data_IF_664483326231
#
_entry.id   IF_664483326231
#
_cell.length_a   1.000
_cell.length_b   1.000
_cell.length_c   1.000
_cell.angle_alpha   90.00
_cell.angle_beta   90.00
_cell.angle_gamma   90.00
#
_symmetry.space_group_name_H-M   'P 1'
#
loop_
_entity.id
_entity.type
_entity.pdbx_description
1 polymer ?
#
# COMPACT_ATOMS: atom_id res chain seq x y z
N UNK A 1 -25.01 2.71 2.94
CA UNK A 1 -23.40 2.43 2.57
C UNK A 1 -22.46 1.84 3.83
N UNK A 2 -22.66 0.76 4.24
CA UNK A 2 -22.30 0.09 5.65
C UNK A 2 -20.54 0.14 5.84
N UNK A 3 -20.18 0.92 6.65
CA UNK A 3 -18.69 0.86 7.00
C UNK A 3 -18.88 0.31 8.37
N UNK A 4 -17.72 -0.74 8.36
CA UNK A 4 -17.95 -1.60 10.03
C UNK A 4 -16.75 -1.27 10.63
N UNK A 5 -16.82 -0.73 12.04
CA UNK A 5 -15.73 -0.77 12.79
C UNK A 5 -14.96 -1.82 13.73
N UNK A 6 -13.89 -2.51 13.35
CA UNK A 6 -13.64 -3.63 14.02
C UNK A 6 -11.92 -2.87 14.98
N UNK A 7 -12.35 -3.41 16.19
CA UNK A 7 -10.65 -2.77 17.30
C UNK A 7 -10.03 -4.56 17.33
N UNK A 8 -8.88 -4.22 17.10
CA UNK A 8 -7.79 -5.09 18.26
C UNK A 8 -7.87 -4.87 18.80
N UNK A 9 -6.69 -5.66 19.67
CA UNK A 9 -6.37 -5.89 20.93
C UNK A 9 -5.11 -6.45 20.65
N UNK A 10 -3.70 -5.55 20.07
CA UNK A 10 -2.46 -6.42 19.75
C UNK A 10 -1.55 -5.38 20.80
N UNK A 11 -0.24 -6.54 21.15
CA UNK A 11 1.12 -6.50 21.77
C UNK A 11 2.11 -5.08 21.00
N UNK A 12 2.07 -4.33 21.84
CA UNK A 12 3.30 -2.77 21.58
C UNK A 12 3.92 -3.55 20.37
N UNK A 13 4.35 -4.71 20.95
CA UNK A 13 5.70 -5.57 19.77
C UNK A 13 5.39 -5.34 18.09
N UNK A 14 3.98 -4.81 18.21
CA UNK A 14 3.25 -5.54 16.63
C UNK A 14 3.33 -3.35 16.16
N UNK A 15 4.26 -3.66 14.75
CA UNK A 15 4.56 -2.34 14.24
C UNK A 15 3.46 -1.74 13.56
N UNK A 16 3.16 -2.62 12.50
CA UNK A 16 2.41 -2.85 11.39
C UNK A 16 0.89 -3.86 11.39
N UNK A 17 0.16 -3.77 10.85
CA UNK A 17 -1.22 -4.48 10.35
C UNK A 17 -1.91 -4.70 9.58
N UNK A 18 -1.66 -5.66 8.42
CA UNK A 18 -2.14 -5.68 7.47
C UNK A 18 -3.68 -7.01 7.36
N UNK A 19 -4.77 -6.06 7.00
CA UNK A 19 -6.24 -6.96 6.84
C UNK A 19 -6.38 -7.70 5.50
N UNK A 20 -7.35 -8.61 5.25
CA UNK A 20 -7.74 -9.28 4.29
C UNK A 20 -6.53 -9.79 3.32
N UNK A 21 -5.36 -10.35 4.26
CA UNK A 21 -4.70 -11.21 3.47
C UNK A 21 -4.92 -11.51 1.72
N UNK A 22 -4.02 -11.07 1.06
CA UNK A 22 -3.99 -11.93 -0.20
C UNK A 22 -5.33 -11.25 -1.03
N UNK A 23 -6.16 -10.41 -0.59
CA UNK A 23 -7.41 -9.62 -0.78
C UNK A 23 -8.39 -10.43 -1.32
N UNK A 24 -8.43 -11.94 -0.48
CA UNK A 24 -9.69 -12.66 -0.55
C UNK A 24 -10.99 -12.43 -0.12
N UNK A 25 -11.03 -11.52 0.75
CA UNK A 25 -12.54 -11.06 0.86
C UNK A 25 -12.91 -9.78 0.29
N UNK A 26 -14.09 -9.62 -0.12
CA UNK A 26 -14.30 -8.29 -1.11
C UNK A 26 -14.80 -7.54 -0.18
N UNK A 27 -13.82 -6.60 0.67
CA UNK A 27 -13.83 -5.59 1.43
C UNK A 27 -12.76 -4.77 1.22
N UNK A 28 -13.17 -3.10 0.93
CA UNK A 28 -11.38 -2.30 1.41
C UNK A 28 -11.33 -2.15 2.87
N UNK A 29 -10.29 -1.85 3.37
CA UNK A 29 -9.49 -1.87 4.59
C UNK A 29 -9.07 -0.14 4.71
N UNK A 30 -9.47 0.43 5.88
CA UNK A 30 -8.97 1.59 6.19
C UNK A 30 -8.52 1.52 7.38
N UNK A 31 -6.88 1.58 7.56
CA UNK A 31 -5.93 2.10 8.65
C UNK A 31 -6.05 2.74 9.45
N UNK A 32 -6.22 4.32 9.11
CA UNK A 32 -6.38 5.36 9.56
C UNK A 32 -4.93 6.13 8.98
N UNK A 33 -4.61 7.55 9.96
CA UNK A 33 -3.57 7.83 9.13
C UNK A 33 -2.05 7.63 9.67
N UNK A 34 -2.37 6.67 11.15
CA UNK A 34 -0.87 5.95 11.69
C UNK A 34 -0.57 4.71 10.68
N UNK A 35 -1.59 4.11 10.90
CA UNK A 35 -1.89 2.85 10.20
C UNK A 35 -1.51 2.35 8.85
N UNK A 36 -1.72 3.74 7.99
CA UNK A 36 -1.30 3.56 6.54
C UNK A 36 0.63 4.09 6.57
N UNK A 37 0.70 5.21 7.78
CA UNK A 37 2.15 5.44 7.65
C UNK A 37 2.96 4.41 8.03
N UNK A 38 2.48 3.55 9.09
CA UNK A 38 3.52 2.48 9.97
C UNK A 38 3.46 1.22 8.41
N UNK A 39 2.22 1.00 7.53
CA UNK A 39 2.52 0.33 6.65
C UNK A 39 3.32 0.60 5.24
N UNK A 40 3.37 2.13 4.59
CA UNK A 40 4.11 2.98 4.33
C UNK A 40 5.70 2.32 4.41
N UNK A 41 6.16 2.85 5.97
CA UNK A 41 7.35 2.46 6.63
C UNK A 41 7.94 1.62 6.33
N UNK A 42 6.78 0.63 6.60
CA UNK A 42 7.08 -1.40 6.58
C UNK A 42 7.64 -1.63 4.75
N UNK A 43 6.87 -0.99 3.99
CA UNK A 43 7.51 -0.91 2.66
C UNK A 43 8.27 -0.75 1.79
N UNK A 44 9.05 0.38 2.84
CA UNK A 44 10.01 1.24 2.40
C UNK A 44 11.72 0.66 2.77
N UNK A 45 11.39 -0.25 3.93
CA UNK A 45 12.28 -0.97 5.08
C UNK A 45 12.13 -2.23 4.28
N UNK A 46 11.37 -2.90 3.92
CA UNK A 46 11.42 -4.01 3.19
C UNK A 46 10.10 -4.40 2.51
N UNK A 47 10.02 -4.56 1.23
CA UNK A 47 9.02 -4.85 0.35
C UNK A 47 8.26 -6.17 0.38
N UNK A 48 9.24 -7.06 0.64
CA UNK A 48 8.94 -8.16 0.67
C UNK A 48 8.50 -8.59 2.40
N UNK A 49 8.11 -7.62 3.18
CA UNK A 49 7.11 -7.72 4.54
C UNK A 49 5.63 -7.87 4.39
N UNK A 50 5.49 -7.61 2.66
CA UNK A 50 4.13 -8.16 2.51
C UNK A 50 4.04 -8.57 0.67
N UNK A 51 3.17 -9.47 0.78
CA UNK A 51 3.66 -10.03 -0.30
C UNK A 51 2.79 -9.01 -1.49
N UNK A 52 3.26 -9.50 -3.35
CA UNK A 52 2.54 -8.82 -3.97
C UNK A 52 1.26 -8.52 -4.25
N UNK A 53 0.30 -9.51 -4.02
CA UNK A 53 -1.34 -9.48 -3.95
C UNK A 53 -1.63 -8.54 -2.85
N UNK A 54 -1.07 -8.46 -2.09
CA UNK A 54 -1.53 -7.67 -0.62
C UNK A 54 -0.98 -6.53 -0.98
N UNK A 55 0.36 -5.78 -1.37
CA UNK A 55 0.45 -4.32 -2.22
C UNK A 55 -0.01 -4.05 -3.24
N UNK A 56 -0.52 -5.21 -4.24
CA UNK A 56 -1.99 -4.56 -5.01
C UNK A 56 -2.58 -4.05 -4.30
N UNK A 57 -3.44 -4.83 -3.52
CA UNK A 57 -4.80 -4.35 -2.32
C UNK A 57 -4.67 -3.05 -1.58
N UNK A 58 -3.09 -2.93 -1.28
CA UNK A 58 -3.06 -1.54 -0.42
C UNK A 58 -3.10 -0.52 -1.47
N UNK A 59 -2.52 -0.45 -2.83
CA UNK A 59 -2.67 0.48 -3.96
C UNK A 59 -4.09 0.66 -4.35
N UNK A 60 -5.08 -0.46 -4.21
CA UNK A 60 -6.43 -0.37 -5.10
C UNK A 60 -7.43 0.30 -3.43
N UNK A 61 -6.77 -0.09 -2.37
CA UNK A 61 -7.73 0.13 -1.33
C UNK A 61 -7.84 1.69 -1.23
N UNK A 62 -6.08 1.95 -1.35
CA UNK A 62 -5.88 3.86 -1.09
C UNK A 62 -6.32 4.78 -1.73
N UNK A 63 -6.83 4.28 -3.40
CA UNK A 63 -7.04 4.93 -4.28
C UNK A 63 -8.73 4.88 -4.36
N UNK A 64 -9.35 3.59 -4.06
CA UNK A 64 -10.91 3.63 -3.49
C UNK A 64 -10.96 4.61 -2.21
N UNK A 65 -10.27 4.83 -1.07
CA UNK A 65 -10.67 5.26 -0.07
C UNK A 65 -10.47 6.72 -0.61
N UNK A 66 -9.65 7.51 -1.10
CA UNK A 66 -8.99 9.10 -1.63
C UNK A 66 -10.42 9.51 -2.69
N UNK A 67 -10.96 8.84 -3.53
CA UNK A 67 -12.15 8.79 -4.58
C UNK A 67 -13.30 8.78 -3.57
N UNK A 68 -13.47 8.33 -2.51
CA UNK A 68 -14.46 8.82 -1.16
C UNK A 68 -14.54 9.84 -0.31
N UNK A 69 -13.16 10.67 -0.41
CA UNK A 69 -13.01 11.83 -0.14
C UNK A 69 -12.42 11.20 1.64
N UNK A 70 -11.90 10.01 1.71
CA UNK A 70 -11.47 9.34 2.99
C UNK A 70 -10.04 9.19 3.47
N UNK A 71 -9.37 9.30 2.04
CA UNK A 71 -7.72 9.57 2.36
C UNK A 71 -7.46 10.50 1.45
N UNK A 72 -6.29 11.53 2.08
CA UNK A 72 -5.92 12.63 1.25
C UNK A 72 -5.40 11.90 -0.04
N UNK A 73 -5.24 12.79 -1.11
CA UNK A 73 -4.57 12.15 -2.48
C UNK A 73 -2.77 12.09 -1.77
N UNK A 74 -2.62 13.33 -1.22
CA UNK A 74 -1.12 13.48 -0.65
C UNK A 74 -0.90 12.19 0.33
N UNK A 75 -1.48 11.31 0.66
CA UNK A 75 -1.51 9.99 1.26
C UNK A 75 -1.41 8.82 0.71
N UNK A 76 -1.91 9.28 -0.52
CA UNK A 76 -1.83 8.49 -1.60
C UNK A 76 -0.56 7.97 -2.46
N UNK A 77 -0.20 9.53 -2.56
CA UNK A 77 1.15 9.91 -3.50
C UNK A 77 2.28 9.32 -2.20
N UNK A 78 2.51 9.26 -0.98
CA UNK A 78 2.99 8.91 -0.04
C UNK A 78 3.07 7.24 -0.38
N UNK A 79 2.72 6.87 -0.06
CA UNK A 79 1.92 4.75 -0.87
C UNK A 79 3.00 4.25 -1.74
N UNK A 80 2.78 5.47 -3.13
CA UNK A 80 3.52 5.29 -4.58
C UNK A 80 4.93 5.80 -4.40
N UNK A 81 5.43 6.54 -3.64
CA UNK A 81 7.05 6.29 -3.32
C UNK A 81 7.56 4.88 -3.05
N UNK A 82 6.53 3.99 -2.05
CA UNK A 82 7.69 2.72 -2.56
C UNK A 82 7.65 2.26 -4.16
N UNK A 83 6.49 2.25 -4.68
CA UNK A 83 6.70 1.62 -5.82
C UNK A 83 7.79 1.79 -6.86
N UNK A 84 8.44 2.90 -6.63
CA UNK A 84 9.59 3.24 -7.57
C UNK A 84 10.98 2.01 -7.46
N UNK A 85 10.76 1.27 -6.36
CA UNK A 85 11.79 -0.27 -5.79
C UNK A 85 11.02 -1.29 -5.95
N UNK A 86 9.54 -0.92 -6.62
CA UNK A 86 8.46 -2.63 -6.84
C UNK A 86 8.68 -2.85 -8.43
N UNK A 87 9.28 -4.25 -8.07
CA UNK A 87 9.56 -4.99 -9.32
C UNK A 87 8.40 -6.41 -9.77
N UNK A 88 7.35 -6.35 -9.08
CA UNK A 88 6.55 -7.10 -8.95
C UNK A 88 5.67 -7.03 -9.85
N UNK A 89 4.89 -7.86 -11.12
CA UNK A 89 3.35 -7.39 -12.02
C UNK A 89 2.36 -6.71 -11.56
N UNK A 90 1.86 -7.53 -10.37
CA UNK A 90 0.60 -6.92 -9.77
C UNK A 90 0.65 -6.09 -9.29
N UNK A 91 1.59 -5.58 -7.84
CA UNK A 91 1.41 -3.95 -7.84
C UNK A 91 1.64 -2.91 -8.46
N UNK A 92 2.31 -3.11 -9.58
CA UNK A 92 2.83 -2.11 -10.69
C UNK A 92 1.39 -1.94 -11.74
N UNK A 93 0.57 -2.90 -12.16
CA UNK A 93 -0.09 -2.90 -13.17
C UNK A 93 -1.61 -2.47 -12.28
N UNK A 94 -1.83 -2.46 -10.95
CA UNK A 94 -2.77 -1.75 -10.19
C UNK A 94 -2.26 -0.37 -10.14
N UNK A 95 -1.17 -0.08 -9.55
CA UNK A 95 -0.98 1.51 -9.88
C UNK A 95 -1.15 2.21 -10.94
N UNK A 96 -0.38 1.63 -12.20
CA UNK A 96 -0.88 2.13 -13.37
C UNK A 96 -1.84 2.27 -13.72
N UNK A 97 -2.80 1.11 -13.50
CA UNK A 97 -4.13 0.98 -13.66
C UNK A 97 -4.80 2.36 -13.07
N UNK A 98 -4.80 2.99 -11.82
CA UNK A 98 -4.87 3.57 -11.16
C UNK A 98 -4.59 5.07 -11.50
N UNK A 99 -3.66 5.38 -11.45
CA UNK A 99 -2.86 6.70 -12.46
C UNK A 99 -3.30 6.76 -13.75
N UNK A 100 -3.92 5.84 -14.72
CA UNK A 100 -4.05 5.91 -16.02
C UNK A 100 -5.96 6.23 -15.75
N UNK A 101 -6.70 6.33 -14.82
CA UNK A 101 -7.74 6.88 -14.29
C UNK A 101 -7.52 7.98 -14.09
N UNK A 102 -6.95 8.50 -13.12
CA UNK A 102 -6.29 9.84 -13.18
C UNK A 102 -6.15 10.72 -14.15
N UNK A 103 -5.30 10.25 -15.09
CA UNK A 103 -4.87 11.09 -15.92
C UNK A 103 -6.22 11.35 -16.84
N UNK A 104 -6.83 10.40 -17.59
CA UNK A 104 -8.11 10.72 -17.91
C UNK A 104 -9.14 11.85 -17.26
N UNK A 105 -9.42 11.65 -15.88
CA UNK A 105 -10.53 12.62 -15.61
C UNK A 105 -9.54 14.00 -15.70
N UNK A 106 -8.17 14.19 -15.20
CA UNK A 106 -7.51 15.62 -15.70
C UNK A 106 -7.93 16.12 -16.84
N UNK A 107 -7.45 15.19 -18.18
CA UNK A 107 -7.69 15.63 -19.53
C UNK A 107 -9.08 16.19 -19.91
N UNK A 108 -10.14 15.34 -18.84
CA UNK A 108 -11.42 15.73 -19.15
C UNK A 108 -11.55 17.13 -18.84
N UNK A 109 -10.71 17.22 -17.60
CA UNK A 109 -11.13 18.37 -16.70
C UNK A 109 -10.03 20.02 -17.21
N UNK A 110 -9.38 19.84 -18.49
CA UNK A 110 -8.98 20.44 -18.98
C UNK A 110 -7.63 20.70 -18.05
N UNK A 111 -7.11 20.28 -17.38
CA UNK A 111 -5.62 20.57 -16.85
C UNK A 111 -4.41 20.28 -16.89
N UNK A 112 -4.40 21.00 -18.36
CA UNK A 112 -3.15 20.63 -18.98
C UNK A 112 -2.05 20.46 -18.15
N UNK A 113 -1.59 21.75 -17.28
CA UNK A 113 -0.43 21.42 -16.25
C UNK A 113 -0.02 20.48 -15.54
N UNK A 114 -1.28 19.63 -15.02
CA UNK A 114 -0.95 18.98 -14.11
C UNK A 114 -1.07 17.38 -14.95
N UNK A 115 -1.69 17.39 -16.23
CA UNK A 115 -1.72 16.38 -17.47
C UNK A 115 0.23 16.29 -17.68
N UNK A 116 0.78 17.36 -17.95
CA UNK A 116 2.14 17.29 -18.56
C UNK A 116 2.74 17.03 -17.33
N UNK A 117 2.56 17.77 -16.31
CA UNK A 117 3.99 17.03 -14.92
C UNK A 117 3.68 15.46 -14.78
N UNK A 118 2.19 15.07 -14.73
CA UNK A 118 2.08 13.21 -14.88
C UNK A 118 2.45 12.70 -15.16
N UNK A 119 2.68 13.25 -16.92
CA UNK A 119 3.77 12.52 -18.63
C UNK A 119 5.02 12.40 -17.97
N UNK A 120 5.52 13.57 -17.91
CA UNK A 120 7.04 13.21 -17.40
C UNK A 120 7.23 12.12 -16.31
N UNK A 121 6.60 12.39 -15.43
CA UNK A 121 7.50 11.77 -13.96
C UNK A 121 6.93 9.82 -14.57
N UNK A 122 5.62 9.55 -15.46
CA UNK A 122 5.66 8.35 -15.34
C UNK A 122 6.28 7.74 -16.76
N UNK A 123 6.92 8.49 -17.74
CA UNK A 123 8.27 8.03 -18.45
C UNK A 123 9.25 7.81 -18.10
N UNK A 124 9.94 8.26 -16.98
CA UNK A 124 10.83 8.07 -16.39
C UNK A 124 11.01 7.12 -15.95
N UNK A 125 9.87 6.23 -15.13
CA UNK A 125 9.80 5.30 -14.43
C UNK A 125 9.77 3.97 -15.53
N UNK A 126 9.08 4.09 -16.41
CA UNK A 126 8.86 3.12 -17.48
C UNK A 126 10.02 2.74 -18.09
N UNK A 127 10.80 3.38 -18.93
CA UNK A 127 12.22 3.60 -19.33
C UNK A 127 13.00 2.65 -18.20
N UNK A 128 13.06 2.87 -17.03
CA UNK A 128 14.27 1.98 -15.97
C UNK A 128 13.65 0.86 -15.91
N UNK A 129 12.37 0.61 -15.90
CA UNK A 129 11.82 -1.22 -15.47
C UNK A 129 11.94 -1.85 -16.51
N UNK A 130 12.03 -1.35 -17.92
CA UNK A 130 12.32 -2.15 -19.39
C UNK A 130 13.27 -2.35 -19.51
N UNK A 131 14.32 -1.67 -18.89
CA UNK A 131 16.09 -2.54 -18.78
C UNK A 131 16.58 -3.84 -18.00
N UNK A 132 15.48 -3.70 -17.50
CA UNK A 132 15.86 -4.65 -16.47
C UNK A 132 14.98 -5.75 -15.87
N UNK A 133 15.19 -6.79 -16.71
CA UNK A 133 14.33 -8.26 -16.54
C UNK A 133 14.95 -9.57 -17.18
N UNK A 134 16.16 -10.04 -15.98
CA UNK A 134 16.13 -11.15 -15.82
C UNK A 134 16.17 -11.40 -14.55
N UNK A 135 15.75 -11.71 -13.53
CA UNK A 135 15.93 -12.27 -12.25
C UNK A 135 14.74 -13.21 -11.57
N UNK A 136 15.21 -14.85 -11.81
CA UNK A 136 14.33 -15.83 -10.67
C UNK A 136 14.90 -15.69 -9.67
N UNK A 137 14.14 -15.40 -8.49
CA UNK A 137 14.91 -15.54 -7.06
C UNK A 137 13.76 -16.58 -6.26
N UNK A 138 14.58 -17.65 -5.94
CA UNK A 138 13.87 -18.41 -4.94
C UNK A 138 14.02 -18.15 -4.23
N UNK A 139 13.41 -17.79 -3.05
CA UNK A 139 13.87 -17.14 -1.57
C UNK A 139 13.35 -18.65 -0.62
N UNK A 140 14.43 -19.76 0.06
CA UNK A 140 13.75 -20.37 1.12
C UNK A 140 14.38 -19.83 2.23
N UNK A 141 13.59 -19.11 3.35
CA UNK A 141 14.03 -18.59 4.17
C UNK A 141 13.49 -19.40 5.32
N UNK A 142 15.05 -20.15 6.19
CA UNK A 142 15.04 -20.59 7.68
C UNK A 142 15.29 -19.60 8.35
N UNK A 143 14.06 -19.48 9.88
CA UNK A 143 13.96 -19.02 10.99
C UNK A 143 14.39 -19.18 12.20
N UNK A 144 15.68 -18.77 12.85
CA UNK A 144 16.14 -19.23 14.07
C UNK A 144 15.58 -18.29 15.34
N UNK A 145 14.67 -18.65 16.00
CA UNK A 145 14.23 -18.14 17.46
C UNK A 145 15.03 -18.14 18.15
N UNK A 146 15.49 -17.52 19.02
CA UNK A 146 15.62 -17.35 20.69
C UNK A 146 15.40 -16.26 21.12
N UNK A 147 14.14 -17.02 22.14
CA UNK A 147 13.84 -16.00 22.82
C UNK A 147 14.31 -15.96 24.61
N UNK A 148 14.60 -14.21 24.97
CA UNK A 148 14.64 -14.09 25.82
C UNK A 148 13.46 -13.27 26.48
N UNK A 149 13.34 -13.75 27.61
CA UNK A 149 11.94 -13.00 28.09
C UNK A 149 12.24 -11.83 28.75
N UNK A 150 11.70 -10.85 28.64
CA UNK A 150 11.70 -9.11 29.40
C UNK A 150 10.73 -9.19 29.85
N UNK A 151 10.11 -8.84 31.03
CA UNK A 151 9.04 -8.26 30.96
C UNK A 151 8.03 -6.83 30.76
N UNK A 152 6.98 -6.93 29.76
CA UNK A 152 6.83 -5.62 29.32
C UNK A 152 5.93 -5.02 30.09
N UNK A 153 5.43 -3.89 30.24
CA UNK A 153 4.36 -2.92 30.51
C UNK A 153 3.54 -2.60 29.28
N UNK A 154 1.86 -3.33 29.13
CA UNK A 154 0.96 -3.16 28.34
C UNK A 154 0.60 -1.99 28.36
N UNK A 155 0.66 -1.24 27.21
CA UNK A 155 -0.05 0.15 26.50
C UNK A 155 -0.92 -0.81 25.35
N UNK A 156 -2.03 -0.23 25.53
CA UNK A 156 -3.10 -0.82 24.39
C UNK A 156 -3.19 0.38 22.79
N UNK A 157 -2.85 0.05 22.39
CA UNK A 157 -2.71 0.74 21.22
C UNK A 157 -4.14 0.54 20.03
N UNK A 158 -5.29 0.90 19.57
CA UNK A 158 -6.42 1.07 19.21
C UNK A 158 -6.64 0.89 17.32
N UNK A 159 -6.36 0.24 16.84
CA UNK A 159 -6.52 -0.05 15.24
C UNK A 159 -8.20 0.01 14.95
N UNK A 160 -8.06 1.39 14.49
CA UNK A 160 -9.41 1.63 14.07
C UNK A 160 -9.73 1.69 12.56
N UNK A 161 -9.97 0.48 12.16
CA UNK A 161 -10.32 -0.08 10.76
C UNK A 161 -11.75 -0.10 10.23
N UNK A 162 -12.35 0.61 8.81
CA UNK A 162 -13.34 0.60 8.61
C UNK A 162 -13.49 -0.49 7.24
N UNK A 163 -13.75 -1.70 6.97
CA UNK A 163 -14.86 -2.67 6.15
C UNK A 163 -15.90 -1.67 5.36
N UNK A 164 -15.73 -1.90 4.58
CA UNK A 164 -16.46 -1.61 3.19
C UNK A 164 -17.22 -2.84 2.59
N UNK A 165 -18.09 -3.62 2.74
CA UNK A 165 -18.41 -4.24 1.66
C UNK A 165 -19.39 -3.91 0.29
#
# INVERSE_FOLDING_TARGET
MCFQLVTLNVSDSVKWLKFNYMNTGFYIVHYGDEGWATLIDALKTDINTLTPHDRASLIHNIFALSRLGRVSFRQVLNLLDYATNETETAPLTEALSQLSSVYRLLDKRQEQRLVARMKVNAHTHTHTHSHTHTHTHTHTHTHTHTHTHTHTHTHTHYYTTYVRY
#
